data_IF_264789621352
#
_entry.id   IF_264789621352
#
_cell.length_a   1.000
_cell.length_b   1.000
_cell.length_c   1.000
_cell.angle_alpha   90.00
_cell.angle_beta   90.00
_cell.angle_gamma   90.00
#
_symmetry.space_group_name_H-M   'P 1'
#
loop_
_entity.id
_entity.type
_entity.pdbx_description
1 polymer ?
#
# COMPACT_ATOMS: atom_id res chain seq x y z
N UNK A 1 -11.56 18.84 -38.99
CA UNK A 1 -11.38 17.60 -38.39
C UNK A 1 -10.72 17.41 -37.17
N UNK A 2 -11.55 16.95 -36.15
CA UNK A 2 -10.74 16.57 -35.07
C UNK A 2 -9.88 15.29 -34.74
N UNK A 3 -8.91 15.66 -34.23
CA UNK A 3 -7.58 14.90 -34.05
C UNK A 3 -8.14 14.27 -32.76
N UNK A 4 -8.14 12.78 -33.01
CA UNK A 4 -8.11 11.77 -32.24
C UNK A 4 -7.05 11.04 -31.70
N UNK A 5 -6.35 11.14 -30.45
CA UNK A 5 -5.19 10.62 -30.26
C UNK A 5 -5.78 9.60 -29.12
N UNK A 6 -5.38 8.31 -29.25
CA UNK A 6 -5.45 7.36 -28.39
C UNK A 6 -4.40 7.80 -27.27
N UNK A 7 -4.75 7.86 -25.39
CA UNK A 7 -3.78 7.98 -24.90
C UNK A 7 -3.98 7.18 -23.95
N UNK A 8 -3.18 5.82 -23.74
CA UNK A 8 -3.24 4.61 -22.79
C UNK A 8 -2.89 5.65 -21.16
N UNK A 9 -3.92 5.82 -20.01
CA UNK A 9 -3.31 5.71 -19.11
C UNK A 9 -3.07 5.09 -18.25
N UNK A 10 -1.98 5.56 -17.71
CA UNK A 10 -0.97 4.49 -16.95
C UNK A 10 -1.66 2.71 -16.66
N UNK A 11 -0.41 1.56 -16.90
CA UNK A 11 -0.81 0.54 -16.49
C UNK A 11 -1.99 -0.02 -15.50
N UNK A 12 -2.41 0.66 -14.26
CA UNK A 12 -3.30 -0.03 -13.44
C UNK A 12 -4.77 0.28 -13.40
N UNK A 13 -4.81 0.81 -14.26
CA UNK A 13 -7.03 1.22 -14.61
C UNK A 13 -7.13 0.68 -15.71
N UNK A 14 -7.74 0.22 -16.10
CA UNK A 14 -8.36 -0.64 -17.63
C UNK A 14 -9.76 0.41 -17.34
N UNK A 15 -9.59 1.18 -18.90
CA UNK A 15 -10.17 2.22 -19.41
C UNK A 15 -9.78 2.64 -21.08
N UNK A 16 -10.04 3.45 -22.00
CA UNK A 16 -9.80 3.56 -23.21
C UNK A 16 -10.56 4.90 -23.63
N UNK A 17 -9.80 6.16 -23.20
CA UNK A 17 -10.34 7.74 -23.64
C UNK A 17 -10.07 7.50 -24.96
N UNK A 18 -11.20 8.62 -25.38
CA UNK A 18 -10.88 9.61 -26.67
C UNK A 18 -11.12 11.10 -26.53
N UNK A 19 -9.68 11.91 -26.88
CA UNK A 19 -8.89 12.78 -26.45
C UNK A 19 -9.80 13.61 -27.77
N UNK A 20 -10.78 14.45 -27.85
CA UNK A 20 -11.45 15.28 -28.93
C UNK A 20 -10.85 16.86 -28.27
N UNK A 21 -9.50 16.99 -28.59
CA UNK A 21 -9.39 18.44 -28.56
C UNK A 21 -9.93 19.18 -29.97
N UNK A 22 -10.34 20.74 -29.68
CA UNK A 22 -10.37 21.93 -30.70
C UNK A 22 -8.96 21.96 -31.50
N UNK A 23 -8.86 21.92 -33.09
CA UNK A 23 -7.69 22.60 -33.35
C UNK A 23 -7.59 23.53 -32.96
N UNK A 24 -6.32 23.90 -32.62
CA UNK A 24 -5.80 25.53 -32.15
C UNK A 24 -6.39 25.88 -30.66
N UNK A 25 -6.94 24.66 -29.76
CA UNK A 25 -7.14 25.19 -28.72
C UNK A 25 -5.81 25.19 -27.55
N UNK A 26 -4.54 25.55 -28.50
CA UNK A 26 -3.51 26.00 -27.25
C UNK A 26 -3.53 27.29 -27.07
N UNK A 27 -3.89 27.81 -25.84
CA UNK A 27 -4.18 28.86 -25.51
C UNK A 27 -2.42 29.34 -24.45
N UNK A 28 -1.75 29.94 -24.96
CA UNK A 28 -0.51 30.42 -24.47
C UNK A 28 -0.47 32.18 -23.66
N UNK A 29 -0.43 31.89 -22.63
CA UNK A 29 -0.59 33.40 -21.62
C UNK A 29 0.61 33.91 -21.23
N UNK A 30 1.65 34.63 -22.17
CA UNK A 30 3.01 34.74 -22.07
C UNK A 30 2.75 36.76 -21.64
N UNK A 31 3.64 36.99 -20.70
CA UNK A 31 3.88 38.34 -20.29
C UNK A 31 4.45 39.06 -19.13
N UNK A 32 5.23 39.84 -19.58
CA UNK A 32 6.14 40.28 -18.21
C UNK A 32 5.36 41.00 -17.43
N UNK A 33 6.36 40.89 -15.53
CA UNK A 33 5.67 41.68 -15.07
C UNK A 33 6.86 41.91 -13.56
N UNK A 34 6.57 43.35 -13.09
CA UNK A 34 7.27 43.25 -11.69
C UNK A 34 6.99 42.06 -11.03
N UNK A 35 8.30 41.53 -10.52
CA UNK A 35 8.23 40.62 -9.24
C UNK A 35 7.22 40.11 -7.82
N UNK A 36 6.20 38.78 -8.56
CA UNK A 36 5.31 38.75 -7.54
C UNK A 36 3.82 39.00 -8.70
N UNK A 37 3.99 39.73 -9.02
CA UNK A 37 2.64 39.95 -9.86
C UNK A 37 2.26 38.47 -10.78
N UNK A 38 3.32 37.87 -12.17
CA UNK A 38 3.36 36.86 -12.37
C UNK A 38 2.50 35.72 -11.93
N UNK A 39 3.01 35.21 -10.37
CA UNK A 39 2.83 34.34 -9.74
C UNK A 39 1.59 34.53 -9.20
N UNK A 40 1.31 35.71 -8.70
CA UNK A 40 -0.23 35.86 -8.16
C UNK A 40 -1.57 35.49 -9.43
N UNK A 41 -0.98 35.94 -10.70
CA UNK A 41 -1.65 35.35 -11.63
C UNK A 41 -1.74 33.39 -11.45
N UNK A 42 -1.18 32.99 -11.69
CA UNK A 42 -1.16 32.06 -11.48
C UNK A 42 -1.88 31.61 -9.99
N UNK A 43 -1.44 31.98 -8.97
CA UNK A 43 -2.05 31.71 -7.54
C UNK A 43 -3.56 31.83 -7.77
N UNK A 44 -4.29 32.71 -8.39
CA UNK A 44 -5.63 33.34 -8.65
C UNK A 44 -5.92 32.28 -9.54
N UNK A 45 -5.26 31.79 -10.47
CA UNK A 45 -6.18 30.90 -11.26
C UNK A 45 -6.24 29.34 -10.54
N UNK A 46 -5.38 29.06 -9.82
CA UNK A 46 -5.01 27.36 -8.76
C UNK A 46 -5.65 27.42 -7.98
N UNK A 47 -6.37 29.15 -7.33
CA UNK A 47 -7.53 29.45 -6.31
C UNK A 47 -9.16 29.37 -6.98
N UNK A 48 -8.74 29.75 -8.43
CA UNK A 48 -10.37 30.08 -8.92
C UNK A 48 -11.00 28.59 -9.51
N UNK A 49 -9.70 27.37 -10.17
CA UNK A 49 -10.21 26.05 -10.73
C UNK A 49 -11.09 25.57 -9.68
N UNK A 50 -11.25 25.45 -8.51
CA UNK A 50 -12.13 24.31 -7.98
C UNK A 50 -13.36 25.09 -7.82
N UNK A 51 -13.24 27.11 -7.51
CA UNK A 51 -14.73 27.39 -7.67
C UNK A 51 -15.44 27.45 -9.16
N UNK A 52 -14.77 27.03 -10.29
CA UNK A 52 -15.13 26.08 -11.24
C UNK A 52 -15.46 24.56 -11.59
N UNK A 53 -15.36 24.21 -10.48
CA UNK A 53 -15.74 22.91 -10.27
C UNK A 53 -14.59 21.89 -10.67
N UNK A 54 -13.34 22.09 -10.75
CA UNK A 54 -12.50 21.75 -11.40
C UNK A 54 -11.76 20.82 -9.99
N UNK A 55 -11.53 19.50 -10.11
CA UNK A 55 -10.25 19.30 -9.61
C UNK A 55 -8.81 19.07 -9.78
N UNK A 56 -7.98 19.45 -9.06
CA UNK A 56 -6.43 20.08 -9.36
C UNK A 56 -6.02 19.23 -8.77
N UNK A 57 -4.48 19.49 -9.43
CA UNK A 57 -2.84 18.11 -9.20
C UNK A 57 -1.91 18.79 -9.73
N UNK A 58 -1.10 19.21 -8.86
CA UNK A 58 0.45 19.61 -8.94
C UNK A 58 1.36 18.06 -9.33
N UNK A 59 1.35 18.26 -11.00
CA UNK A 59 1.99 16.65 -10.98
C UNK A 59 3.55 16.26 -10.77
N UNK A 60 4.02 17.96 -11.67
CA UNK A 60 5.50 17.93 -11.23
C UNK A 60 5.57 19.46 -11.34
N UNK A 61 6.98 19.90 -10.58
CA UNK A 61 7.81 20.79 -10.11
C UNK A 61 9.48 20.66 -10.21
N UNK A 62 9.43 21.83 -11.52
CA UNK A 62 11.29 21.63 -11.30
C UNK A 62 11.82 22.94 -10.95
N UNK A 63 12.78 23.80 -10.15
CA UNK A 63 13.38 25.05 -9.96
C UNK A 63 14.74 24.84 -10.57
N UNK A 64 15.19 26.02 -11.31
CA UNK A 64 16.40 25.84 -11.93
C UNK A 64 17.18 27.32 -11.54
N UNK A 65 18.47 27.89 -10.79
CA UNK A 65 18.41 28.87 -10.29
C UNK A 65 20.04 28.75 -10.97
N UNK A 66 20.40 30.01 -11.62
CA UNK A 66 21.55 30.26 -12.36
C UNK A 66 23.01 30.38 -11.30
N UNK A 67 24.06 30.26 -11.21
CA UNK A 67 25.37 30.27 -10.86
C UNK A 67 25.59 31.76 -10.28
N UNK A 68 24.91 32.94 -11.41
CA UNK A 68 25.14 33.98 -11.39
C UNK A 68 24.31 34.67 -10.38
N UNK A 69 23.44 34.13 -10.14
CA UNK A 69 22.33 34.87 -8.97
C UNK A 69 23.03 34.04 -7.76
N UNK A 70 24.02 34.44 -7.46
CA UNK A 70 24.66 33.98 -5.76
C UNK A 70 24.03 33.72 -4.00
N UNK A 71 23.27 34.88 -3.88
CA UNK A 71 22.18 34.93 -3.23
C UNK A 71 21.27 33.48 -3.10
N UNK A 72 20.83 33.46 -4.24
CA UNK A 72 19.39 32.79 -4.79
C UNK A 72 20.12 30.86 -4.53
N UNK A 73 21.42 31.07 -5.42
CA UNK A 73 21.51 29.29 -5.84
C UNK A 73 22.68 29.19 -4.50
N UNK A 74 23.11 29.89 -4.21
CA UNK A 74 24.12 29.39 -2.31
C UNK A 74 22.61 28.59 -1.53
N UNK A 75 21.22 29.78 -2.00
CA UNK A 75 20.55 29.12 -0.69
C UNK A 75 19.89 28.09 -1.25
N UNK A 76 19.66 27.80 -2.47
CA UNK A 76 19.13 26.38 -3.08
C UNK A 76 20.00 25.34 -2.97
N UNK A 77 21.35 25.78 -3.74
CA UNK A 77 22.73 24.27 -3.06
C UNK A 77 22.77 23.64 -1.68
N UNK A 78 22.62 24.56 -1.00
CA UNK A 78 22.61 24.49 0.70
C UNK A 78 21.66 23.55 0.90
N UNK A 79 20.63 23.95 0.73
CA UNK A 79 19.01 23.75 1.03
C UNK A 79 19.03 22.32 -0.21
N UNK A 80 19.60 21.82 -1.16
CA UNK A 80 19.39 20.91 -1.82
C UNK A 80 20.90 19.45 -0.95
N UNK A 81 22.15 20.10 -0.55
CA UNK A 81 22.84 19.82 0.38
C UNK A 81 22.50 19.24 1.51
N UNK A 82 21.37 19.76 2.42
CA UNK A 82 21.00 19.65 3.54
C UNK A 82 19.19 18.58 3.29
N UNK A 83 19.17 18.56 2.43
CA UNK A 83 18.05 17.25 1.95
C UNK A 83 18.85 16.08 1.18
N UNK A 84 19.64 16.45 1.20
CA UNK A 84 20.26 15.33 0.37
C UNK A 84 21.35 14.13 1.89
N UNK A 85 21.69 15.15 2.49
CA UNK A 85 22.41 14.74 3.97
C UNK A 85 20.84 13.90 5.16
N UNK A 86 20.08 14.53 4.49
CA UNK A 86 18.48 14.00 6.01
C UNK A 86 18.15 12.30 5.25
N UNK A 87 17.99 12.66 3.29
CA UNK A 87 18.02 11.56 2.06
C UNK A 87 19.38 10.16 3.05
N UNK A 88 20.36 10.69 2.85
CA UNK A 88 21.49 10.00 3.17
C UNK A 88 20.83 9.18 4.39
N UNK A 89 21.05 9.89 5.38
CA UNK A 89 20.69 9.79 6.85
C UNK A 89 18.96 8.36 7.42
N UNK A 90 18.08 8.83 6.88
CA UNK A 90 17.09 8.01 6.49
C UNK A 90 17.13 7.01 5.62
N UNK A 91 17.75 6.85 4.79
CA UNK A 91 18.02 5.44 3.88
C UNK A 91 18.90 4.45 4.49
N UNK A 92 19.74 5.18 5.71
CA UNK A 92 20.72 4.18 6.58
C UNK A 92 19.62 3.73 7.37
N UNK A 93 18.76 4.26 8.05
CA UNK A 93 17.70 4.18 8.93
C UNK A 93 16.50 3.15 8.54
N UNK A 94 16.94 3.24 7.02
CA UNK A 94 15.43 2.29 6.87
C UNK A 94 16.35 0.86 6.43
N UNK A 95 17.83 0.96 5.98
CA UNK A 95 18.21 -0.18 5.41
C UNK A 95 18.23 -0.74 7.26
N UNK A 96 18.61 -0.43 8.34
CA UNK A 96 19.07 -0.99 9.27
C UNK A 96 17.57 -1.77 9.66
N UNK A 97 16.59 -0.67 9.38
CA UNK A 97 15.01 -1.49 9.85
C UNK A 97 14.35 -3.08 8.97
N UNK A 98 14.83 -2.45 7.94
CA UNK A 98 15.05 -3.79 7.52
C UNK A 98 15.45 -4.82 7.51
N UNK A 99 16.77 -4.47 7.58
CA UNK A 99 18.10 -5.87 8.25
C UNK A 99 17.58 -6.57 9.64
N UNK A 100 17.38 -5.56 10.55
CA UNK A 100 16.18 -6.15 11.61
C UNK A 100 15.39 -6.79 11.57
N UNK A 101 14.03 -6.35 10.31
CA UNK A 101 13.21 -7.20 10.07
C UNK A 101 13.64 -8.12 9.75
N UNK A 102 13.93 -8.46 8.69
CA UNK A 102 14.29 -10.05 8.29
C UNK A 102 15.05 -10.93 8.91
N UNK A 103 15.96 -10.90 10.42
CA UNK A 103 16.75 -11.35 11.14
C UNK A 103 15.74 -11.94 11.93
N UNK A 104 14.35 -11.21 12.22
CA UNK A 104 13.40 -11.02 13.09
C UNK A 104 12.18 -12.09 12.76
N UNK A 105 12.32 -11.75 11.20
CA UNK A 105 11.37 -12.81 10.37
C UNK A 105 12.17 -13.92 10.17
N UNK A 106 13.43 -14.18 10.51
CA UNK A 106 14.24 -15.58 10.17
C UNK A 106 13.59 -16.32 11.93
N UNK A 107 14.67 -15.59 12.78
CA UNK A 107 13.80 -16.03 13.91
C UNK A 107 12.78 -16.23 14.16
N UNK A 108 11.72 -15.74 13.85
CA UNK A 108 10.12 -16.25 13.73
C UNK A 108 10.21 -17.95 13.26
N UNK A 109 10.08 -17.56 11.80
CA UNK A 109 10.13 -18.86 11.29
C UNK A 109 10.49 -20.16 12.31
N UNK A 110 11.77 -19.69 12.65
CA UNK A 110 12.57 -21.05 13.26
C UNK A 110 11.85 -21.46 14.61
N UNK A 111 10.96 -19.91 15.36
CA UNK A 111 10.36 -20.30 16.39
C UNK A 111 8.55 -20.77 16.15
N UNK A 112 8.33 -20.59 15.21
CA UNK A 112 6.95 -21.19 14.24
C UNK A 112 7.10 -22.70 13.99
N UNK A 113 8.26 -23.28 13.82
CA UNK A 113 8.24 -24.50 13.38
C UNK A 113 8.77 -25.39 14.74
N UNK A 114 9.38 -24.78 15.81
CA UNK A 114 9.07 -25.39 16.86
C UNK A 114 7.61 -25.26 17.64
N UNK A 115 6.72 -24.32 17.34
CA UNK A 115 5.27 -24.43 17.80
C UNK A 115 4.46 -25.60 16.76
N UNK A 116 5.14 -25.55 15.71
CA UNK A 116 4.25 -26.54 14.59
C UNK A 116 4.30 -27.87 15.24
N UNK A 117 5.47 -28.22 15.56
CA UNK A 117 6.56 -29.71 16.55
C UNK A 117 5.50 -29.72 17.35
N UNK A 118 4.90 -28.92 18.48
CA UNK A 118 4.30 -29.25 19.59
C UNK A 118 2.78 -29.25 19.12
N UNK A 119 2.17 -28.50 17.66
CA UNK A 119 0.97 -28.88 17.37
C UNK A 119 0.54 -30.28 16.68
N UNK A 120 1.69 -30.92 15.88
CA UNK A 120 1.69 -32.01 15.41
C UNK A 120 1.70 -32.87 16.70
N UNK A 121 2.33 -32.90 17.59
CA UNK A 121 2.55 -34.17 18.96
C UNK A 121 0.36 -33.74 19.79
N UNK A 122 0.03 -32.61 19.75
CA UNK A 122 -1.08 -32.22 20.15
C UNK A 122 -2.67 -32.71 19.19
N UNK A 123 -2.20 -32.39 18.13
CA UNK A 123 -3.09 -32.91 17.00
C UNK A 123 -3.46 -34.76 16.64
N UNK A 124 -1.81 -34.93 16.23
CA UNK A 124 -1.76 -36.75 16.57
C UNK A 124 -2.42 -37.08 17.89
N UNK A 125 -2.39 -36.65 19.07
CA UNK A 125 -2.62 -37.66 20.05
C UNK A 125 -4.33 -37.32 20.29
N UNK A 126 -5.10 -36.15 19.78
CA UNK A 126 -6.11 -36.06 19.98
C UNK A 126 -7.30 -36.64 18.35
N UNK A 127 -6.08 -37.16 17.57
CA UNK A 127 -7.10 -37.36 16.02
C UNK A 127 -6.33 -39.15 15.97
N UNK A 128 -5.70 -39.29 17.06
CA UNK A 128 -5.07 -40.72 16.79
C UNK A 128 -4.19 -40.89 15.36
N UNK A 129 -3.72 -40.20 14.88
CA UNK A 129 -2.49 -40.22 13.69
C UNK A 129 -0.89 -40.25 14.70
N UNK A 130 -1.02 -41.10 14.64
CA UNK A 130 0.50 -41.97 15.33
C UNK A 130 1.64 -41.51 14.07
N UNK A 131 1.61 -41.31 13.31
CA UNK A 131 2.30 -41.31 12.05
C UNK A 131 2.69 -39.44 12.31
N UNK A 132 1.86 -38.85 12.30
CA UNK A 132 1.84 -37.53 12.86
C UNK A 132 2.57 -37.04 13.78
N UNK A 133 2.13 -37.75 15.30
CA UNK A 133 2.37 -37.84 16.57
C UNK A 133 4.21 -38.38 16.64
N UNK A 134 4.70 -39.14 15.68
CA UNK A 134 6.17 -39.44 16.16
C UNK A 134 6.54 -38.22 14.88
N UNK A 135 6.35 -37.82 14.14
CA UNK A 135 6.96 -37.22 13.33
C UNK A 135 7.54 -35.59 14.43
N UNK A 136 6.57 -34.96 15.18
CA UNK A 136 6.64 -34.34 15.57
C UNK A 136 7.57 -34.03 17.06
N UNK A 137 7.43 -35.77 18.03
CA UNK A 137 8.14 -36.12 18.74
C UNK A 137 9.74 -35.93 18.34
N UNK A 138 9.60 -37.18 16.77
CA UNK A 138 11.68 -37.83 16.68
C UNK A 138 11.94 -35.82 16.17
N UNK A 139 10.95 -34.91 16.11
CA UNK A 139 12.17 -33.74 15.18
C UNK A 139 12.54 -32.85 17.11
N UNK A 140 11.11 -32.62 17.95
CA UNK A 140 11.76 -32.28 19.33
C UNK A 140 12.72 -33.07 19.74
N UNK A 141 12.88 -34.67 19.96
CA UNK A 141 13.82 -35.17 20.26
C UNK A 141 15.35 -35.23 19.79
N UNK A 142 15.68 -34.92 18.42
CA UNK A 142 17.08 -34.61 17.41
C UNK A 142 17.39 -33.07 18.13
N UNK A 143 16.30 -32.31 18.21
CA UNK A 143 16.61 -31.05 19.34
C UNK A 143 17.42 -30.54 20.33
N UNK A 144 16.67 -32.45 21.33
CA UNK A 144 16.98 -31.94 22.68
C UNK A 144 18.09 -32.92 22.72
N UNK A 145 18.61 -33.48 21.77
CA UNK A 145 20.20 -34.41 21.25
C UNK A 145 21.15 -32.91 21.00
N UNK A 146 20.61 -32.34 20.19
CA UNK A 146 21.72 -31.12 19.41
C UNK A 146 22.34 -30.02 20.50
N UNK A 147 21.13 -29.89 21.74
CA UNK A 147 21.29 -28.53 22.71
C UNK A 147 21.29 -28.74 23.53
N UNK A 148 20.88 -30.47 24.37
CA UNK A 148 21.24 -30.32 25.83
C UNK A 148 21.80 -31.42 25.87
N UNK A 149 21.92 -32.96 25.10
CA UNK A 149 22.55 -33.59 25.46
C UNK A 149 23.91 -33.58 25.36
N UNK A 150 24.06 -33.32 24.22
CA UNK A 150 25.56 -32.52 23.92
C UNK A 150 26.31 -31.50 24.99
N UNK A 151 25.49 -30.77 24.98
CA UNK A 151 26.01 -29.35 26.16
C UNK A 151 26.13 -30.21 27.58
N UNK A 152 25.28 -31.08 28.07
CA UNK A 152 24.90 -31.47 29.66
C UNK A 152 26.69 -32.42 29.98
N UNK A 153 27.56 -31.87 30.25
CA UNK A 153 28.79 -32.44 30.70
C UNK A 153 28.55 -31.55 32.10
N UNK A 154 27.21 -32.80 33.10
CA UNK A 154 26.85 -32.39 33.95
C UNK A 154 28.36 -32.83 34.89
N UNK A 155 28.66 -31.29 36.26
CA UNK A 155 29.14 -31.53 37.17
C UNK A 155 28.29 -32.58 37.80
N UNK A 156 29.60 -33.55 38.67
CA UNK A 156 28.80 -34.80 39.27
C UNK A 156 28.03 -36.03 38.48
N UNK A 157 28.42 -36.18 37.32
CA UNK A 157 27.87 -37.67 37.18
C UNK A 157 29.02 -38.39 36.66
N UNK A 158 28.62 -39.45 37.15
CA UNK A 158 30.39 -40.42 36.96
C UNK A 158 30.66 -40.71 35.70
N UNK A 159 32.52 -40.73 35.92
CA UNK A 159 33.17 -41.20 34.92
C UNK A 159 32.45 -42.29 33.60
N UNK A 160 31.51 -42.84 34.22
CA UNK A 160 30.42 -44.18 33.72
C UNK A 160 30.12 -43.30 32.32
N UNK A 161 29.80 -42.28 31.75
CA UNK A 161 29.41 -41.75 30.82
C UNK A 161 30.09 -41.44 29.47
N UNK A 162 31.78 -41.44 29.69
CA UNK A 162 32.29 -41.02 28.74
C UNK A 162 33.11 -42.06 28.19
N UNK A 163 33.09 -43.29 28.72
CA UNK A 163 33.06 -44.85 28.33
C UNK A 163 31.77 -45.93 27.76
N UNK A 164 30.62 -44.96 27.67
CA UNK A 164 29.98 -44.97 26.66
C UNK A 164 29.49 -44.68 25.73
N UNK A 165 30.52 -43.59 25.01
CA UNK A 165 30.74 -42.43 23.79
C UNK A 165 30.55 -43.11 22.24
N UNK A 166 31.73 -44.66 22.19
CA UNK A 166 31.37 -45.61 21.37
C UNK A 166 30.31 -46.55 21.15
N UNK A 167 28.55 -45.85 22.40
CA UNK A 167 27.91 -46.49 22.19
C UNK A 167 26.61 -45.24 21.90
N UNK A 168 27.07 -44.42 21.98
CA UNK A 168 25.85 -43.24 21.60
C UNK A 168 25.01 -43.32 20.08
N UNK A 169 25.89 -43.73 19.14
CA UNK A 169 24.88 -44.07 18.46
C UNK A 169 23.65 -44.81 18.08
N UNK A 170 24.07 -45.94 18.68
CA UNK A 170 23.12 -46.80 19.25
C UNK A 170 21.86 -46.39 20.21
N UNK A 171 22.30 -45.56 21.28
CA UNK A 171 21.68 -45.04 22.40
C UNK A 171 20.89 -43.66 21.96
N UNK A 172 20.99 -43.02 20.51
CA UNK A 172 20.61 -42.16 20.27
C UNK A 172 19.69 -42.80 19.60
N UNK A 173 19.96 -43.96 18.58
CA UNK A 173 18.96 -44.87 18.18
C UNK A 173 17.83 -45.16 18.91
N UNK A 174 17.88 -45.73 19.47
CA UNK A 174 16.74 -46.55 20.89
C UNK A 174 16.32 -45.72 21.50
N UNK A 175 16.97 -44.20 21.92
CA UNK A 175 16.25 -43.21 22.61
C UNK A 175 15.10 -42.56 21.63
N UNK A 176 15.25 -42.68 20.53
CA UNK A 176 14.52 -42.24 18.99
C UNK A 176 12.95 -42.63 19.44
N UNK A 177 12.98 -44.38 19.64
CA UNK A 177 12.02 -45.07 19.50
C UNK A 177 11.10 -44.98 20.76
N UNK A 178 11.80 -44.64 21.94
CA UNK A 178 10.89 -44.35 23.41
C UNK A 178 9.61 -43.52 23.38
N UNK A 179 8.56 -44.26 23.55
CA UNK A 179 7.21 -43.32 24.47
C UNK A 179 7.34 -42.62 25.65
N UNK A 180 6.16 -41.83 25.80
CA UNK A 180 6.15 -41.30 27.09
C UNK A 180 6.06 -41.94 28.08
N UNK A 181 5.64 -43.09 28.05
CA UNK A 181 5.44 -43.98 28.77
C UNK A 181 6.38 -45.32 29.40
N UNK A 182 7.63 -44.57 28.67
CA UNK A 182 9.12 -45.83 28.92
C UNK A 182 9.85 -45.17 29.86
N UNK A 183 9.53 -45.00 31.28
CA UNK A 183 9.81 -44.30 32.52
C UNK A 183 10.77 -45.66 33.37
N UNK A 184 10.48 -46.81 33.07
CA UNK A 184 11.09 -47.52 33.81
C UNK A 184 12.15 -48.50 33.57
N UNK A 185 13.01 -48.58 33.47
CA UNK A 185 14.55 -48.93 33.21
C UNK A 185 14.65 -50.61 33.16
N UNK A 186 13.37 -51.04 33.96
CA UNK A 186 13.07 -52.84 33.84
C UNK A 186 12.13 -52.92 32.52
N UNK A 187 11.29 -52.00 32.41
CA UNK A 187 10.25 -51.76 30.91
C UNK A 187 10.77 -51.84 29.74
N UNK A 188 11.90 -51.41 29.75
CA UNK A 188 12.95 -50.51 28.34
C UNK A 188 13.86 -51.69 28.44
N UNK A 189 14.55 -52.20 28.97
CA UNK A 189 15.02 -53.62 29.06
C UNK A 189 14.72 -54.79 28.23
N UNK A 190 13.06 -55.01 28.69
CA UNK A 190 12.58 -56.02 27.74
C UNK A 190 12.04 -55.32 26.83
N UNK A 191 11.38 -54.60 26.28
CA UNK A 191 10.57 -54.20 25.37
C UNK A 191 11.83 -53.41 24.02
N UNK A 192 12.77 -53.36 24.42
CA UNK A 192 13.92 -52.80 23.69
C UNK A 192 15.30 -54.03 23.37
N UNK A 193 15.18 -54.89 24.26
CA UNK A 193 16.39 -56.03 23.85
C UNK A 193 17.51 -55.74 24.47
N UNK A 194 17.78 -54.36 25.19
CA UNK A 194 18.75 -53.49 25.72
C UNK A 194 19.53 -53.99 26.72
N UNK A 195 20.92 -53.31 27.52
CA UNK A 195 21.74 -53.93 28.54
C UNK A 195 20.63 -52.92 29.81
N UNK A 196 20.90 -53.76 31.04
CA UNK A 196 20.43 -53.04 32.11
C UNK A 196 21.32 -51.53 32.20
N UNK A 197 22.35 -51.42 32.09
CA UNK A 197 22.92 -50.04 32.20
C UNK A 197 22.72 -48.74 31.07
N UNK A 198 22.28 -49.32 29.52
CA UNK A 198 21.59 -48.75 28.55
C UNK A 198 19.99 -48.13 29.07
N UNK A 199 19.18 -49.37 29.68
CA UNK A 199 17.99 -49.02 30.05
C UNK A 199 18.22 -47.86 31.24
N UNK A 200 19.06 -48.03 32.45
CA UNK A 200 18.55 -46.92 32.78
C UNK A 200 19.30 -45.46 32.81
N UNK A 201 20.40 -45.62 31.67
CA UNK A 201 20.50 -44.36 30.67
C UNK A 201 19.24 -43.88 30.06
N UNK A 202 18.45 -44.70 29.00
CA UNK A 202 17.59 -44.25 28.44
C UNK A 202 16.43 -43.68 29.05
N UNK A 203 15.94 -44.47 30.35
CA UNK A 203 15.19 -43.82 31.04
C UNK A 203 15.30 -42.95 31.94
N UNK A 204 16.78 -42.18 32.41
CA UNK A 204 17.01 -41.22 32.43
C UNK A 204 16.67 -40.19 31.79
N UNK A 205 17.13 -40.33 30.60
CA UNK A 205 17.64 -39.53 29.10
C UNK A 205 15.88 -39.28 28.68
N UNK A 206 14.99 -40.29 28.83
CA UNK A 206 13.32 -40.13 28.45
C UNK A 206 12.65 -38.84 29.53
N UNK A 207 13.34 -39.14 30.73
CA UNK A 207 12.76 -38.86 32.37
C UNK A 207 13.63 -36.85 31.63
N UNK A 208 14.32 -36.88 32.02
CA UNK A 208 15.06 -35.30 31.34
C UNK A 208 14.43 -34.65 29.84
N UNK A 209 14.28 -35.18 28.94
CA UNK A 209 13.54 -34.99 28.02
C UNK A 209 12.11 -34.58 27.81
N UNK A 210 11.46 -35.47 29.19
CA UNK A 210 9.69 -34.82 28.69
C UNK A 210 9.82 -33.82 30.00
N UNK A 211 10.82 -33.59 31.42
CA UNK A 211 10.77 -32.44 31.61
C UNK A 211 11.25 -31.01 31.07
N UNK A 212 12.57 -31.02 30.26
CA UNK A 212 12.71 -30.23 29.38
C UNK A 212 11.42 -29.81 28.20
N UNK A 213 10.98 -30.87 27.58
CA UNK A 213 9.99 -30.68 26.45
C UNK A 213 8.83 -29.84 26.92
N UNK A 214 8.27 -29.97 28.12
CA UNK A 214 7.15 -29.65 29.00
C UNK A 214 6.82 -28.68 29.35
N UNK A 215 7.98 -28.62 30.49
CA UNK A 215 8.30 -27.13 31.35
C UNK A 215 9.44 -26.10 30.98
N UNK A 216 10.06 -26.35 30.38
CA UNK A 216 11.24 -25.68 30.01
C UNK A 216 11.13 -25.14 28.51
N UNK A 217 11.45 -26.59 27.34
CA UNK A 217 11.32 -25.75 26.23
C UNK A 217 9.89 -24.95 25.52
N UNK A 218 8.85 -25.83 26.14
CA UNK A 218 7.38 -25.26 25.47
C UNK A 218 7.13 -23.74 25.94
N UNK A 219 7.32 -23.80 27.00
CA UNK A 219 7.17 -22.09 27.84
C UNK A 219 8.00 -21.18 27.08
N UNK A 220 8.92 -21.43 27.02
CA UNK A 220 10.25 -20.58 26.71
C UNK A 220 10.21 -20.35 25.14
N UNK A 221 9.26 -21.30 24.54
CA UNK A 221 9.31 -21.22 22.65
C UNK A 221 8.20 -20.06 22.69
N UNK A 222 7.19 -20.14 23.63
CA UNK A 222 5.63 -19.73 23.53
C UNK A 222 5.70 -18.65 23.76
N UNK A 223 6.43 -18.15 24.65
CA UNK A 223 6.98 -17.12 25.21
C UNK A 223 7.47 -16.41 24.22
N UNK A 224 8.95 -16.12 23.41
CA UNK A 224 9.67 -15.92 22.84
C UNK A 224 8.73 -15.43 21.45
N UNK A 225 7.68 -16.48 20.57
CA UNK A 225 7.51 -16.58 19.95
C UNK A 225 6.46 -15.58 19.52
N UNK A 226 5.57 -15.53 21.09
CA UNK A 226 4.72 -14.04 21.14
C UNK A 226 5.69 -12.92 21.06
N UNK A 227 6.60 -13.03 21.78
CA UNK A 227 7.39 -11.64 21.33
C UNK A 227 8.00 -11.19 20.36
N UNK A 228 8.52 -12.24 19.76
CA UNK A 228 8.98 -11.76 18.40
C UNK A 228 7.59 -11.51 16.89
N UNK A 229 6.48 -12.06 17.53
CA UNK A 229 5.73 -11.68 16.68
C UNK A 229 5.35 -10.28 16.57
N UNK A 230 4.98 -9.52 18.61
CA UNK A 230 5.29 -8.29 18.46
C UNK A 230 6.56 -7.50 17.90
N UNK A 231 7.52 -7.60 17.62
CA UNK A 231 8.63 -6.94 17.40
C UNK A 231 8.72 -6.77 16.02
N UNK A 232 8.15 -8.00 15.62
CA UNK A 232 8.10 -8.02 13.97
C UNK A 232 7.06 -7.21 13.42
N UNK A 233 5.92 -6.95 14.19
CA UNK A 233 4.66 -6.04 13.69
C UNK A 233 5.42 -4.55 13.99
N UNK A 234 5.76 -4.27 15.31
CA UNK A 234 6.61 -3.10 15.58
C UNK A 234 7.18 -2.73 14.26
N UNK A 235 8.95 -3.62 14.18
CA UNK A 235 9.45 -3.18 13.17
C UNK A 235 8.91 -3.01 11.62
N UNK A 236 8.17 -3.90 11.14
CA UNK A 236 7.26 -3.48 10.23
C UNK A 236 6.54 -1.98 10.08
N UNK A 237 6.12 -2.00 11.02
CA UNK A 237 5.60 -0.26 11.03
C UNK A 237 6.81 0.64 11.30
N UNK A 238 8.05 0.63 11.61
CA UNK A 238 8.70 1.44 11.47
C UNK A 238 9.04 1.70 10.26
N UNK A 239 9.45 0.32 9.45
CA UNK A 239 9.74 0.34 8.67
C UNK A 239 8.99 1.42 7.67
N UNK A 240 7.73 0.99 7.52
CA UNK A 240 7.12 1.69 7.03
C UNK A 240 6.78 3.31 6.80
N UNK A 241 7.15 4.05 8.03
CA UNK A 241 6.62 5.11 8.64
C UNK A 241 8.51 6.10 8.47
N UNK A 242 9.35 5.06 8.23
CA UNK A 242 10.37 6.21 7.68
C UNK A 242 10.37 5.67 6.33
N UNK A 243 9.85 4.93 5.47
CA UNK A 243 9.11 4.98 3.98
C UNK A 243 8.23 6.17 3.75
N UNK A 244 7.64 6.45 4.84
CA UNK A 244 6.17 7.65 4.01
C UNK A 244 6.89 8.89 4.88
N UNK A 245 7.75 9.00 6.04
CA UNK A 245 8.56 10.36 6.10
C UNK A 245 9.54 10.52 5.09
N UNK A 246 10.46 10.11 4.52
CA UNK A 246 11.81 10.25 3.67
C UNK A 246 11.01 10.92 2.36
N UNK A 247 9.36 10.82 1.68
CA UNK A 247 8.77 10.47 0.45
C UNK A 247 9.05 12.29 0.21
N UNK A 248 8.25 13.27 1.40
CA UNK A 248 8.41 14.13 0.96
C UNK A 248 9.56 15.03 0.67
N UNK A 249 10.61 14.64 1.63
CA UNK A 249 12.17 15.18 1.44
C UNK A 249 12.63 14.71 -0.19
N UNK A 250 12.17 13.35 -0.30
CA UNK A 250 12.81 12.81 -1.55
C UNK A 250 12.22 13.75 -2.86
N UNK A 251 10.87 13.89 -2.53
CA UNK A 251 9.93 15.02 -3.79
C UNK A 251 10.74 16.32 -3.82
N UNK A 252 10.78 17.45 -2.71
CA UNK A 252 11.00 17.98 -2.81
C UNK A 252 13.00 18.34 -3.18
N UNK A 253 13.60 17.30 -3.03
CA UNK A 253 15.19 16.65 -2.98
C UNK A 253 14.80 16.87 -4.87
N UNK A 254 14.29 15.84 -5.66
CA UNK A 254 13.76 16.25 -7.25
C UNK A 254 13.37 17.44 -7.86
N UNK A 255 12.74 18.27 -6.89
CA UNK A 255 12.09 19.13 -7.62
C UNK A 255 13.14 20.39 -7.45
N UNK A 256 14.76 20.58 -7.33
CA UNK A 256 15.65 21.02 -6.50
C UNK A 256 17.12 20.44 -8.07
N UNK A 257 16.64 20.37 -9.24
CA UNK A 257 17.33 20.48 -10.35
C UNK A 257 18.63 21.12 -10.84
N UNK A 258 19.75 20.37 -10.72
CA UNK A 258 20.88 21.82 -11.18
C UNK A 258 20.86 22.14 -12.62
N UNK A 259 20.69 22.80 -13.07
CA UNK A 259 19.81 23.43 -14.42
C UNK A 259 20.51 22.68 -15.50
N UNK A 260 21.46 22.00 -16.04
CA UNK A 260 22.26 21.15 -16.43
C UNK A 260 22.46 19.88 -16.48
N UNK A 261 21.78 19.58 -15.70
CA UNK A 261 21.69 17.62 -15.21
C UNK A 261 20.29 16.58 -16.13
N UNK A 262 19.02 17.74 -16.20
CA UNK A 262 18.36 16.51 -16.89
C UNK A 262 18.35 16.89 -18.08
N UNK A 263 18.32 15.69 -19.09
CA UNK A 263 18.54 16.17 -20.83
C UNK A 263 17.08 16.70 -21.34
N UNK A 264 15.37 16.95 -20.62
CA UNK A 264 15.01 17.38 -21.30
C UNK A 264 14.53 19.19 -21.24
N UNK A 265 14.38 19.63 -19.94
CA UNK A 265 14.08 20.88 -19.54
C UNK A 265 15.56 21.68 -19.87
N UNK A 266 16.63 21.05 -19.82
CA UNK A 266 17.92 21.68 -19.52
C UNK A 266 18.07 22.17 -21.13
N UNK A 267 18.32 21.25 -22.15
CA UNK A 267 17.82 20.76 -23.66
C UNK A 267 17.05 21.91 -24.12
N UNK A 268 15.72 22.06 -23.80
CA UNK A 268 15.05 23.38 -24.33
C UNK A 268 15.34 24.45 -23.76
N UNK A 269 15.87 25.13 -22.20
CA UNK A 269 16.26 25.71 -22.39
C UNK A 269 17.27 26.39 -22.90
N UNK A 270 18.46 26.04 -22.71
CA UNK A 270 19.91 25.94 -23.46
C UNK A 270 19.45 26.28 -25.27
N UNK A 271 17.87 25.99 -25.61
CA UNK A 271 17.56 26.75 -26.91
C UNK A 271 16.90 28.04 -26.75
N UNK A 272 16.41 28.35 -25.60
CA UNK A 272 15.61 29.30 -25.26
C UNK A 272 17.05 30.94 -25.86
N UNK A 273 16.28 31.63 -26.05
CA UNK A 273 16.86 32.86 -26.39
C UNK A 273 17.07 34.25 -25.55
N UNK A 274 16.17 33.74 -24.44
CA UNK A 274 16.70 34.17 -23.28
C UNK A 274 17.39 33.86 -22.07
N UNK A 275 17.79 32.61 -22.34
CA UNK A 275 18.46 31.60 -21.28
C UNK A 275 20.04 31.82 -21.78
N UNK A 276 20.33 32.69 -20.60
CA UNK A 276 22.19 32.66 -21.17
C UNK A 276 22.75 32.73 -18.96
N UNK A 277 22.93 31.16 -18.65
CA UNK A 277 22.99 30.74 -17.38
C UNK A 277 24.68 31.35 -16.87
N UNK A 278 25.46 31.95 -17.68
CA UNK A 278 26.55 32.06 -17.64
C UNK A 278 26.96 33.49 -17.10
N UNK A 279 26.15 34.49 -18.17
CA UNK A 279 25.57 35.88 -17.83
C UNK A 279 25.06 36.55 -17.34
N UNK A 280 24.22 35.84 -16.88
CA UNK A 280 22.43 36.45 -15.81
C UNK A 280 21.95 35.55 -15.35
N UNK A 281 22.11 36.48 -14.36
CA UNK A 281 21.16 35.80 -13.32
C UNK A 281 19.61 35.75 -12.89
N UNK A 282 19.04 34.41 -13.34
CA UNK A 282 17.86 33.94 -13.83
C UNK A 282 17.47 32.55 -12.63
N UNK A 283 16.33 32.56 -12.42
CA UNK A 283 15.76 31.72 -11.99
C UNK A 283 14.70 30.98 -12.76
N UNK A 284 14.41 29.80 -12.44
CA UNK A 284 13.40 29.09 -13.45
C UNK A 284 12.37 28.29 -12.46
N UNK A 285 11.41 28.63 -12.82
CA UNK A 285 10.54 27.66 -11.91
C UNK A 285 9.33 26.91 -13.14
N UNK A 286 9.21 26.11 -12.89
CA UNK A 286 8.91 25.27 -14.03
C UNK A 286 7.41 24.21 -13.82
N UNK A 287 6.23 23.84 -13.67
CA UNK A 287 5.46 23.12 -12.80
C UNK A 287 4.10 22.10 -13.42
N UNK A 288 4.19 21.48 -13.88
CA UNK A 288 2.51 21.19 -14.80
C UNK A 288 1.46 21.00 -14.13
N UNK A 289 0.27 21.42 -13.77
CA UNK A 289 -0.86 21.14 -13.32
C UNK A 289 -1.92 20.83 -14.19
N UNK A 290 -2.28 19.46 -13.20
CA UNK A 290 -3.87 19.15 -14.19
C UNK A 290 -5.06 19.88 -13.48
N UNK A 291 -5.69 19.73 -14.11
CA UNK A 291 -7.36 20.09 -13.63
C UNK A 291 -8.00 19.47 -14.71
N UNK A 292 -9.24 18.58 -13.74
CA UNK A 292 -10.25 18.00 -14.73
C UNK A 292 -11.20 18.25 -13.50
N UNK A 293 -12.59 18.36 -15.10
CA UNK A 293 -14.23 18.06 -13.85
C UNK A 293 -14.83 17.19 -14.83
N UNK A 294 -15.47 16.68 -14.49
CA UNK A 294 -17.23 15.52 -14.77
C UNK A 294 -17.43 16.46 -15.70
N UNK A 295 -18.38 16.31 -17.15
CA UNK A 295 -19.43 17.33 -17.28
C UNK A 295 -20.73 16.37 -18.10
N UNK A 296 -22.01 16.12 -18.15
CA UNK A 296 -23.06 15.63 -18.50
C UNK A 296 -23.02 16.32 -20.41
N UNK A 297 -22.41 15.54 -21.09
CA UNK A 297 -22.14 15.93 -22.01
C UNK A 297 -23.99 15.97 -23.11
N UNK A 298 -24.36 17.01 -23.61
CA UNK A 298 -25.60 17.12 -24.07
C UNK A 298 -25.49 16.07 -25.02
N UNK A 299 -26.38 14.63 -25.25
CA UNK A 299 -26.67 14.29 -26.02
C UNK A 299 -27.80 14.70 -27.07
N UNK A 300 -27.32 15.05 -28.45
CA UNK A 300 -28.04 15.78 -29.30
C UNK A 300 -29.18 15.04 -29.63
N UNK A 301 -29.85 14.44 -29.11
CA UNK A 301 -31.27 13.85 -29.45
C UNK A 301 -31.85 13.48 -28.16
N UNK A 302 -30.98 13.74 -26.96
CA UNK A 302 -31.84 13.82 -25.58
C UNK A 302 -32.88 14.66 -25.61
N UNK A 303 -33.92 14.55 -25.18
CA UNK A 303 -34.49 15.89 -24.57
C UNK A 303 -34.20 16.29 -23.61
N UNK A 304 -33.93 17.87 -23.51
CA UNK A 304 -33.88 18.97 -22.25
C UNK A 304 -34.70 18.05 -20.99
N UNK A 305 -34.35 17.71 -20.30
CA UNK A 305 -35.22 17.41 -18.90
C UNK A 305 -35.80 18.88 -18.26
N UNK A 306 -37.05 19.03 -18.52
CA UNK A 306 -37.64 20.32 -18.40
C UNK A 306 -37.75 20.58 -16.49
N UNK A 307 -37.50 19.25 -15.63
CA UNK A 307 -37.64 19.47 -14.11
C UNK A 307 -36.30 19.05 -13.50
N UNK A 308 -36.11 19.28 -12.42
CA UNK A 308 -35.27 18.37 -11.45
C UNK A 308 -36.89 17.73 -10.67
N UNK A 309 -36.62 16.25 -11.74
CA UNK A 309 -37.58 15.42 -10.39
C UNK A 309 -36.63 14.92 -9.47
N UNK A 310 -36.80 15.59 -8.15
CA UNK A 310 -36.35 15.50 -6.76
C UNK A 310 -36.91 13.88 -6.53
N UNK A 311 -38.05 13.12 -6.78
CA UNK A 311 -38.29 11.78 -7.22
C UNK A 311 -38.75 11.36 -8.28
N UNK A 312 -38.30 10.30 -9.04
CA UNK A 312 -39.10 9.32 -9.79
C UNK A 312 -39.28 8.52 -9.70
N UNK A 313 -40.10 7.28 -9.87
CA UNK A 313 -40.36 5.92 -9.49
C UNK A 313 -39.71 4.81 -9.62
N UNK A 314 -39.64 3.96 -9.01
CA UNK A 314 -38.60 3.01 -9.04
C UNK A 314 -38.44 2.34 -9.97
N UNK A 315 -39.27 1.83 -10.47
CA UNK A 315 -38.98 1.13 -12.33
C UNK A 315 -38.68 2.30 -13.05
N UNK A 316 -38.56 3.59 -13.10
CA UNK A 316 -37.52 4.22 -13.90
C UNK A 316 -36.45 4.47 -13.53
N UNK A 317 -36.10 4.05 -12.06
CA UNK A 317 -34.62 3.72 -11.52
C UNK A 317 -33.68 2.52 -12.04
N UNK A 318 -34.77 1.24 -12.48
CA UNK A 318 -34.00 0.39 -13.19
C UNK A 318 -34.60 -0.94 -12.46
N UNK A 319 -35.20 -0.37 -11.28
CA UNK A 319 -35.63 -1.80 -10.63
C UNK A 319 -36.92 -2.73 -10.74
N UNK A 320 -36.63 -3.90 -10.63
CA UNK A 320 -37.84 -4.91 -11.26
C UNK A 320 -39.04 -4.68 -10.24
N UNK A 321 -40.26 -5.40 -11.08
CA UNK A 321 -41.55 -5.14 -9.82
C UNK A 321 -41.60 -6.36 -8.62
N UNK A 322 -40.75 -7.44 -9.10
CA UNK A 322 -40.75 -8.26 -7.91
C UNK A 322 -39.72 -7.45 -6.59
N UNK A 323 -38.52 -6.51 -6.94
CA UNK A 323 -37.62 -5.76 -5.97
C UNK A 323 -38.39 -4.67 -5.13
N UNK A 324 -39.24 -4.14 -6.07
CA UNK A 324 -40.02 -2.82 -5.63
C UNK A 324 -41.10 -3.18 -4.44
N UNK A 325 -41.70 -4.59 -4.63
CA UNK A 325 -42.30 -5.07 -3.73
C UNK A 325 -41.70 -5.38 -2.41
N UNK A 326 -40.60 -6.08 -2.43
CA UNK A 326 -39.54 -6.47 -1.60
C UNK A 326 -39.07 -5.01 -0.48
N UNK A 327 -38.64 -4.16 -1.80
CA UNK A 327 -38.35 -2.33 -1.15
C UNK A 327 -39.62 -2.23 -0.16
N UNK A 328 -40.91 -2.57 -0.52
CA UNK A 328 -42.00 -2.25 -0.25
C UNK A 328 -42.51 -2.38 1.16
N UNK A 329 -42.34 -3.82 1.49
CA UNK A 329 -42.37 -4.70 2.35
C UNK A 329 -41.53 -4.42 3.38
N UNK A 330 -40.41 -3.70 3.05
CA UNK A 330 -39.23 -3.68 3.91
C UNK A 330 -39.25 -1.69 4.52
N UNK A 331 -40.26 -1.41 3.61
CA UNK A 331 -40.21 0.18 4.21
C UNK A 331 -39.38 1.33 3.84
N UNK A 332 -38.35 0.57 2.96
CA UNK A 332 -37.51 1.39 2.59
C UNK A 332 -37.80 2.52 1.26
N UNK A 333 -38.70 2.25 0.19
CA UNK A 333 -39.39 2.97 -0.57
C UNK A 333 -40.77 3.64 0.12
N UNK A 334 -41.30 5.14 -0.09
CA UNK A 334 -42.42 5.59 0.47
C UNK A 334 -43.78 4.41 -0.42
N UNK A 335 -44.54 4.77 0.35
CA UNK A 335 -46.16 4.03 -0.14
C UNK A 335 -46.39 4.61 -1.83
N UNK A 336 -45.69 5.26 -1.95
CA UNK A 336 -45.82 6.32 -4.24
C UNK A 336 -44.78 5.16 -4.79
N UNK A 337 -43.87 4.72 -4.60
CA UNK A 337 -42.97 3.89 -5.21
C UNK A 337 -42.19 4.50 -5.85
N UNK A 338 -41.84 5.64 -4.84
CA UNK A 338 -40.72 6.96 -5.51
C UNK A 338 -39.33 6.66 -5.03
N UNK A 339 -38.72 7.16 -5.74
CA UNK A 339 -36.95 7.16 -4.95
C UNK A 339 -36.04 8.36 -5.44
N UNK A 340 -35.66 9.11 -4.88
CA UNK A 340 -34.74 10.27 -4.68
C UNK A 340 -34.14 9.83 -6.85
N UNK A 341 -33.99 10.81 -7.31
CA UNK A 341 -33.55 10.88 -8.60
C UNK A 341 -32.27 11.37 -9.19
N UNK A 342 -31.36 10.74 -9.39
CA UNK A 342 -30.07 10.72 -10.15
C UNK A 342 -30.05 11.36 -11.24
N UNK A 343 -29.29 11.90 -11.90
CA UNK A 343 -28.83 13.17 -13.03
C UNK A 343 -29.32 11.89 -14.58
N UNK A 344 -28.54 10.60 -14.41
CA UNK A 344 -28.96 9.84 -15.15
C UNK A 344 -29.73 8.38 -14.52
N UNK A 345 -30.73 8.49 -15.48
CA UNK A 345 -31.54 6.92 -15.39
C UNK A 345 -32.02 6.32 -16.74
N UNK A 346 -32.24 4.94 -16.20
CA UNK A 346 -31.89 3.80 -15.15
C UNK A 346 -30.54 3.90 -14.61
N UNK A 347 -30.58 4.32 -13.27
CA UNK A 347 -29.31 4.19 -12.93
C UNK A 347 -28.73 2.68 -12.28
N UNK A 348 -29.39 1.72 -12.35
CA UNK A 348 -29.49 0.20 -12.23
C UNK A 348 -29.82 -0.26 -13.94
N UNK A 349 -28.98 -0.53 -14.53
CA UNK A 349 -29.19 -0.88 -16.31
C UNK A 349 -28.49 -2.29 -16.22
N UNK A 350 -28.53 -2.82 -17.94
CA UNK A 350 -28.18 -4.26 -17.85
C UNK A 350 -26.25 -4.78 -17.53
N UNK A 351 -25.45 -3.30 -17.43
CA UNK A 351 -23.86 -3.28 -16.97
C UNK A 351 -24.01 -3.45 -15.58
N UNK A 352 -24.78 -2.97 -14.77
CA UNK A 352 -25.10 -2.93 -13.34
C UNK A 352 -25.48 -4.66 -13.05
N UNK A 353 -26.22 -5.18 -13.75
CA UNK A 353 -27.23 -6.04 -13.63
C UNK A 353 -25.96 -7.12 -13.97
N UNK A 354 -25.02 -7.13 -15.08
CA UNK A 354 -24.17 -7.87 -15.20
C UNK A 354 -22.85 -8.06 -14.47
N UNK A 355 -22.20 -6.95 -14.17
CA UNK A 355 -21.38 -6.77 -13.11
C UNK A 355 -21.65 -7.41 -11.60
N UNK A 356 -23.30 -6.89 -11.41
CA UNK A 356 -23.70 -7.89 -9.61
C UNK A 356 -23.37 -9.61 -9.72
N UNK A 357 -23.63 -10.10 -10.93
CA UNK A 357 -23.38 -11.32 -11.42
C UNK A 357 -22.13 -11.95 -11.28
N UNK A 358 -21.16 -11.17 -11.82
CA UNK A 358 -19.83 -11.45 -11.67
C UNK A 358 -19.31 -11.16 -10.46
N UNK A 359 -19.54 -10.30 -9.38
CA UNK A 359 -19.36 -10.02 -8.11
C UNK A 359 -19.66 -11.21 -7.20
N UNK A 360 -21.08 -11.63 -7.72
CA UNK A 360 -21.53 -13.07 -6.80
C UNK A 360 -20.80 -14.31 -6.54
N UNK A 361 -20.40 -13.83 -7.90
CA UNK A 361 -19.64 -15.20 -8.50
C UNK A 361 -18.24 -15.52 -7.99
N UNK A 362 -17.48 -13.98 -8.28
CA UNK A 362 -15.97 -14.00 -7.68
C UNK A 362 -16.12 -14.35 -6.16
N UNK A 363 -16.77 -13.14 -5.00
CA UNK A 363 -16.89 -13.26 -3.78
C UNK A 363 -17.68 -14.40 -3.19
N UNK A 364 -18.50 -15.31 -3.95
CA UNK A 364 -19.62 -16.55 -3.05
C UNK A 364 -20.49 -15.58 -2.48
N UNK A 365 -21.23 -14.82 -2.32
CA UNK A 365 -22.05 -13.57 -1.48
C UNK A 365 -23.42 -13.42 -2.67
N UNK A 366 -24.31 -13.29 -2.23
CA UNK A 366 -25.50 -12.80 -2.83
C UNK A 366 -26.07 -11.45 -2.42
N UNK A 367 -26.33 -10.30 -3.54
CA UNK A 367 -26.64 -9.21 -3.50
C UNK A 367 -28.21 -9.10 -3.60
N UNK A 368 -28.49 -8.41 -2.66
CA UNK A 368 -30.10 -8.13 -2.15
C UNK A 368 -30.59 -6.97 -2.87
N UNK A 369 -32.06 -7.01 -3.41
CA UNK A 369 -32.84 -5.83 -3.87
C UNK A 369 -32.41 -4.57 -2.65
N UNK A 370 -32.17 -4.57 -1.32
CA UNK A 370 -31.68 -4.06 -0.56
C UNK A 370 -30.17 -3.27 -0.52
N UNK A 371 -29.04 -4.03 -0.77
CA UNK A 371 -27.98 -3.90 -0.97
C UNK A 371 -27.66 -2.67 -2.15
N UNK A 372 -28.48 -2.94 -2.96
CA UNK A 372 -28.76 -2.48 -4.49
C UNK A 372 -29.04 -0.79 -4.16
N UNK A 373 -30.09 -0.93 -3.44
CA UNK A 373 -30.47 0.58 -2.96
C UNK A 373 -30.46 1.08 -2.11
N UNK A 374 -29.45 0.21 -1.43
CA UNK A 374 -28.52 1.55 -0.28
C UNK A 374 -27.02 1.60 -0.81
N UNK A 375 -26.44 0.95 -1.74
CA UNK A 375 -25.22 1.79 -2.95
C UNK A 375 -25.99 2.84 -3.68
N UNK A 376 -26.87 2.54 -4.48
CA UNK A 376 -27.88 3.85 -4.75
C UNK A 376 -27.82 4.96 -3.85
N UNK A 377 -28.15 4.63 -2.84
CA UNK A 377 -28.96 5.90 -1.81
C UNK A 377 -27.61 6.50 -1.20
N UNK A 378 -26.21 5.77 -1.06
CA UNK A 378 -24.70 6.23 -1.16
C UNK A 378 -24.56 6.29 -2.08
N UNK A 379 -24.99 6.76 -3.66
CA UNK A 379 -24.60 7.16 -4.70
C UNK A 379 -25.63 8.95 -4.77
N UNK A 380 -26.63 8.74 -4.10
CA UNK A 380 -27.45 9.88 -3.82
C UNK A 380 -26.61 10.77 -2.73
N UNK A 381 -26.63 10.22 -1.95
CA UNK A 381 -25.78 11.03 -1.04
C UNK A 381 -24.57 11.93 -1.09
N UNK A 382 -23.86 11.40 -2.22
CA UNK A 382 -22.45 11.70 -2.74
C UNK A 382 -22.68 13.03 -3.72
N UNK A 383 -23.64 12.56 -4.52
CA UNK A 383 -24.21 13.88 -5.30
C UNK A 383 -24.54 14.96 -4.65
N UNK A 384 -25.21 14.77 -3.60
CA UNK A 384 -25.89 16.09 -2.90
C UNK A 384 -24.80 16.64 -2.51
N UNK A 385 -23.97 16.16 -1.73
CA UNK A 385 -22.58 16.67 -1.08
C UNK A 385 -21.27 17.04 -2.23
N UNK A 386 -21.42 16.67 -3.43
CA UNK A 386 -20.77 17.23 -4.50
C UNK A 386 -21.13 18.56 -5.20
N UNK A 387 -22.85 18.95 -4.81
CA UNK A 387 -23.06 19.67 -6.15
C UNK A 387 -23.15 20.98 -4.84
N UNK A 388 -22.73 21.01 -3.27
CA UNK A 388 -22.04 22.13 -2.60
C UNK A 388 -21.33 23.21 -3.63
N UNK A 389 -21.23 23.62 -4.42
CA UNK A 389 -20.12 24.62 -5.13
C UNK A 389 -20.79 24.45 -7.01
N UNK A 390 -21.17 25.74 -7.36
CA UNK A 390 -21.05 25.76 -8.88
C UNK A 390 -22.73 25.14 -9.57
N UNK A 391 -23.49 27.21 -9.95
CA UNK A 391 -24.05 26.87 -11.00
C UNK A 391 -24.58 25.92 -11.61
N UNK A 392 -26.27 26.33 -12.14
CA UNK A 392 -27.00 25.77 -13.23
C UNK A 392 -26.69 24.55 -14.14
N UNK A 393 -25.51 23.74 -14.03
CA UNK A 393 -25.38 22.43 -14.75
C UNK A 393 -24.66 21.64 -14.14
N UNK A 394 -25.60 20.39 -13.75
CA UNK A 394 -24.68 18.90 -13.29
C UNK A 394 -23.82 18.66 -13.62
N UNK A 395 -23.00 18.63 -12.07
CA UNK A 395 -21.73 17.93 -12.19
C UNK A 395 -21.85 16.36 -11.51
N UNK A 396 -21.95 15.85 -12.97
CA UNK A 396 -21.98 14.43 -12.71
C UNK A 396 -20.88 13.85 -12.03
N UNK A 397 -20.66 13.46 -11.05
CA UNK A 397 -18.96 12.98 -10.46
C UNK A 397 -18.50 11.68 -11.33
N UNK A 398 -19.82 10.80 -11.76
CA UNK A 398 -19.38 9.14 -12.70
C UNK A 398 -19.70 9.48 -14.17
N UNK A 399 -19.13 10.92 -14.77
CA UNK A 399 -19.41 11.11 -15.80
C UNK A 399 -18.70 10.32 -17.11
N UNK A 400 -18.59 9.71 -17.73
CA UNK A 400 -17.20 9.32 -18.67
C UNK A 400 -17.16 10.33 -19.88
N UNK A 401 -17.27 11.41 -19.33
CA UNK A 401 -17.10 12.84 -20.14
C UNK A 401 -16.23 13.27 -18.98
N UNK A 402 -14.94 14.01 -19.78
CA UNK A 402 -14.42 15.01 -18.68
C UNK A 402 -13.85 15.70 -19.14
N UNK A 403 -13.80 17.24 -18.78
CA UNK A 403 -13.05 18.35 -19.20
C UNK A 403 -11.75 18.02 -18.74
N UNK A 404 -10.88 17.77 -19.35
CA UNK A 404 -9.11 18.11 -19.12
C UNK A 404 -8.31 18.92 -19.22
N UNK A 405 -8.07 19.56 -18.45
CA UNK A 405 -6.55 20.64 -18.72
C UNK A 405 -5.42 20.79 -18.41
N UNK A 406 -4.46 20.22 -19.35
CA UNK A 406 -2.83 20.43 -18.66
C UNK A 406 -2.48 22.04 -18.81
N UNK A 407 -2.38 22.27 -17.28
CA UNK A 407 -1.76 23.81 -17.35
C UNK A 407 -0.38 24.04 -17.34
N UNK A 408 0.22 23.60 -18.35
CA UNK A 408 2.06 23.97 -17.92
C UNK A 408 2.16 25.32 -17.76
N UNK A 409 3.39 25.10 -16.70
CA UNK A 409 3.56 26.86 -16.27
C UNK A 409 5.05 27.08 -16.38
N UNK A 410 5.40 27.93 -16.89
CA UNK A 410 7.09 28.51 -16.61
C UNK A 410 6.83 29.84 -16.00
N UNK A 411 7.64 30.24 -15.32
CA UNK A 411 8.27 31.44 -14.53
C UNK A 411 9.27 31.46 -14.47
N UNK A 412 9.96 32.46 -15.19
CA UNK A 412 11.12 32.70 -14.97
C UNK A 412 10.87 34.16 -14.56
N UNK A 413 12.03 34.44 -13.36
CA UNK A 413 12.86 35.83 -12.67
C UNK A 413 14.31 36.03 -13.11
N UNK A 414 14.34 37.16 -14.07
CA UNK A 414 15.58 37.89 -14.51
C UNK A 414 16.04 38.77 -13.61
N UNK A 415 17.14 38.66 -13.20
CA UNK A 415 17.79 40.10 -12.62
C UNK A 415 18.60 41.05 -13.52
N UNK A 416 18.30 42.12 -13.53
CA UNK A 416 19.19 42.78 -14.49
C UNK A 416 20.35 43.44 -14.13
N UNK A 417 21.15 44.00 -14.80
CA UNK A 417 22.55 44.58 -14.23
C UNK A 417 21.81 45.74 -13.17
N UNK A 418 21.10 46.60 -13.61
CA UNK A 418 21.11 47.72 -12.46
C UNK A 418 20.31 47.16 -11.52
N UNK A 419 20.11 45.73 -11.28
CA UNK A 419 19.29 45.45 -10.08
C UNK A 419 17.84 45.34 -10.06
N UNK A 420 17.16 45.38 -10.68
CA UNK A 420 15.53 45.15 -11.26
C UNK A 420 15.67 44.03 -11.34
N UNK A 421 14.52 43.10 -10.82
CA UNK A 421 13.90 41.88 -11.41
C UNK A 421 12.35 42.23 -11.79
N UNK A 422 12.85 41.08 -12.89
CA UNK A 422 11.50 41.00 -14.17
C UNK A 422 11.29 39.76 -13.60
N UNK A 423 9.74 39.48 -13.48
CA UNK A 423 9.04 37.66 -13.51
C UNK A 423 8.50 37.89 -14.82
N UNK A 424 8.73 36.71 -15.67
CA UNK A 424 7.90 36.52 -17.28
C UNK A 424 7.53 35.26 -16.47
N UNK A 425 6.09 35.02 -16.93
CA UNK A 425 5.33 33.95 -16.88
C UNK A 425 4.49 33.58 -18.42
N UNK A 426 4.99 32.24 -18.58
CA UNK A 426 4.46 31.66 -19.70
C UNK A 426 3.49 30.12 -19.47
#
# INVERSE_FOLDING_TARGET
MANVNYFEVHKEMPGFGINVSVPNADIYLDFDSSLGRGSGVLISLIFQLPKWGFERVKIDETVVVTPVFQQYYQLTIKQKEELEAIIKSSLASIATALSDLEMLKHDLRKYKEFMDYFKMIEVGKKKGDEKLRLQGEQALKAIFIDQVDAHTDLPNQPIALRSIVARWPTIISDFMKLSDEDVDAQKIKEKYNVSEAEGVVLATKNKLYKEWRDELFKRAVEERFKSLLGMVEARKKSYEEYKEMIKPTLRRYKSIVDGLSKAGIASDLERAAFWRPGSQAMSLDTATIWAWKPFAAPEKYKSVREAPLDEIPAEKAGFKPEEIELLKKEKLIKSNGKVKALPMEPSIDDVVRKIIKDIEKEYNVKITAKEIFNARQKLVERFEKSVTGVTDYESWIFSPYFMFFEIPVIRAVIRLPNGTEIEDLM
#
